data_IF_947125249952
#
_entry.id   IF_947125249952
#
_cell.length_a   1.000
_cell.length_b   1.000
_cell.length_c   1.000
_cell.angle_alpha   90.00
_cell.angle_beta   90.00
_cell.angle_gamma   90.00
#
_symmetry.space_group_name_H-M   'P 1'
#
loop_
_entity.id
_entity.type
_entity.pdbx_description
1 polymer ?
#
# COMPACT_ATOMS: atom_id res chain seq x y z
N UNK A 1 7.52 14.31 -32.42
CA UNK A 1 7.36 12.47 -32.95
C UNK A 1 8.09 12.15 -31.28
N UNK A 2 8.97 12.80 -30.64
CA UNK A 2 9.25 12.21 -29.04
C UNK A 2 8.35 12.35 -28.26
N UNK A 3 7.57 12.87 -27.85
CA UNK A 3 6.48 12.78 -27.09
C UNK A 3 5.61 11.86 -26.95
N UNK A 4 5.33 11.48 -28.79
CA UNK A 4 4.30 10.53 -28.72
C UNK A 4 5.08 8.30 -28.39
N UNK A 5 6.50 8.54 -28.59
CA UNK A 5 7.40 7.91 -28.35
C UNK A 5 7.90 7.43 -26.73
N UNK A 6 7.75 8.62 -26.33
CA UNK A 6 7.30 8.62 -24.60
C UNK A 6 6.23 8.20 -23.94
N UNK A 7 4.92 8.29 -24.90
CA UNK A 7 3.88 8.02 -23.86
C UNK A 7 4.02 6.45 -24.35
N UNK A 8 3.99 6.44 -25.62
CA UNK A 8 4.27 4.52 -26.12
C UNK A 8 4.79 3.50 -25.14
N UNK A 9 6.06 4.38 -24.67
CA UNK A 9 6.99 3.54 -24.18
C UNK A 9 6.48 3.39 -22.82
N UNK A 10 6.41 4.67 -21.97
CA UNK A 10 5.46 4.74 -20.51
C UNK A 10 4.12 3.57 -20.67
N UNK A 11 2.84 3.82 -21.67
CA UNK A 11 2.27 2.49 -21.98
C UNK A 11 2.48 1.21 -21.99
N UNK A 12 3.25 0.89 -22.40
CA UNK A 12 4.17 -0.66 -22.45
C UNK A 12 4.33 -0.87 -20.85
N UNK A 13 5.44 -0.07 -20.42
CA UNK A 13 5.87 -0.33 -19.16
C UNK A 13 4.79 -0.28 -17.53
N UNK A 14 3.62 0.48 -17.96
CA UNK A 14 2.15 1.28 -17.14
C UNK A 14 1.01 -0.12 -17.87
N UNK A 15 1.23 -0.56 -18.52
CA UNK A 15 0.06 -1.94 -18.94
C UNK A 15 0.02 -3.41 -18.02
N UNK A 16 0.52 -3.19 -16.88
CA UNK A 16 -0.14 -4.28 -16.09
C UNK A 16 -0.50 -3.83 -14.84
N UNK A 17 -0.71 -2.42 -14.74
CA UNK A 17 -0.67 -1.69 -13.77
C UNK A 17 -2.53 -0.94 -13.89
N UNK A 18 -3.47 -1.70 -13.91
CA UNK A 18 -5.00 -1.19 -13.68
C UNK A 18 -5.29 -1.30 -12.14
N UNK A 19 -5.06 -0.36 -11.80
CA UNK A 19 -5.68 0.24 -10.24
C UNK A 19 -6.86 0.09 -10.50
N UNK A 20 -7.11 -1.45 -10.08
CA UNK A 20 -8.54 -1.62 -9.02
C UNK A 20 -8.43 -1.18 -7.52
N UNK A 21 -10.06 -0.22 -7.76
CA UNK A 21 -10.44 0.26 -5.82
C UNK A 21 -10.41 -0.42 -4.81
N UNK A 22 -9.16 -1.50 -4.97
CA UNK A 22 -9.46 -2.46 -4.12
C UNK A 22 -8.45 -1.70 -2.78
N UNK A 23 -8.84 -1.41 -1.80
CA UNK A 23 -7.56 -1.25 -0.37
C UNK A 23 -6.17 -1.25 -0.23
N UNK A 24 -6.38 -2.95 -0.56
CA UNK A 24 -5.15 -3.59 -0.60
C UNK A 24 -3.96 -3.34 -1.96
N UNK A 25 -4.66 -2.71 -2.83
CA UNK A 25 -3.84 -2.66 -4.49
C UNK A 25 -3.26 -1.09 -4.08
N UNK A 26 -4.05 0.17 -3.51
CA UNK A 26 -3.85 1.01 -3.29
C UNK A 26 -2.61 1.95 -2.88
N UNK A 27 -2.59 1.28 -1.72
CA UNK A 27 -1.17 1.96 -1.07
C UNK A 27 0.26 0.72 -1.57
N UNK A 28 -0.04 -0.12 -2.29
CA UNK A 28 1.05 -0.65 -2.90
C UNK A 28 1.41 -0.38 -4.89
N UNK A 29 0.17 0.17 -4.99
CA UNK A 29 0.21 0.91 -6.48
C UNK A 29 0.80 2.26 -6.15
N UNK A 30 0.81 3.39 -5.47
CA UNK A 30 0.96 4.65 -4.99
C UNK A 30 2.62 4.34 -4.92
N UNK A 31 3.33 3.25 -4.23
CA UNK A 31 4.73 3.08 -4.35
C UNK A 31 5.37 2.79 -5.56
N UNK A 32 4.42 1.86 -6.28
CA UNK A 32 5.02 1.44 -8.05
C UNK A 32 4.66 3.00 -8.60
N UNK A 33 3.75 3.44 -8.65
CA UNK A 33 3.75 4.91 -9.81
C UNK A 33 5.02 5.86 -9.52
N UNK A 34 5.61 5.97 -8.11
CA UNK A 34 6.59 6.97 -7.80
C UNK A 34 7.85 6.22 -8.36
N UNK A 35 8.09 4.91 -8.58
CA UNK A 35 9.13 4.05 -9.14
C UNK A 35 8.81 4.38 -10.78
N UNK A 36 7.75 4.29 -11.32
CA UNK A 36 7.80 4.64 -12.37
C UNK A 36 8.06 6.01 -12.85
N UNK A 37 7.47 7.00 -12.03
CA UNK A 37 7.80 8.11 -12.64
C UNK A 37 8.93 8.59 -12.51
N UNK A 38 10.13 7.95 -11.59
CA UNK A 38 11.33 8.05 -11.67
C UNK A 38 12.24 7.68 -12.91
N UNK A 39 11.80 6.35 -13.36
CA UNK A 39 12.33 5.42 -13.84
C UNK A 39 12.01 6.11 -15.51
N UNK A 40 10.64 7.03 -16.16
CA UNK A 40 10.73 7.24 -17.02
C UNK A 40 11.08 8.30 -17.13
N UNK A 41 11.89 9.52 -15.99
CA UNK A 41 11.60 11.02 -15.95
C UNK A 41 10.11 11.66 -16.18
N UNK A 42 9.46 11.12 -15.98
CA UNK A 42 8.37 11.93 -16.20
C UNK A 42 7.73 13.50 -15.07
N UNK A 43 7.54 14.54 -16.21
CA UNK A 43 7.84 15.74 -15.57
C UNK A 43 6.73 15.93 -15.13
N UNK A 44 6.50 17.01 -13.66
CA UNK A 44 5.45 17.21 -12.65
C UNK A 44 4.14 17.45 -13.36
N UNK A 45 4.14 17.91 -14.35
CA UNK A 45 3.04 18.47 -15.08
C UNK A 45 2.17 17.87 -15.87
N UNK A 46 2.64 16.63 -15.87
CA UNK A 46 2.40 15.15 -16.58
C UNK A 46 1.87 13.99 -15.65
N UNK A 47 2.43 14.07 -14.48
CA UNK A 47 1.97 12.72 -13.74
C UNK A 47 0.76 12.63 -13.14
N UNK A 48 -0.36 13.70 -13.08
CA UNK A 48 -2.01 13.57 -12.83
C UNK A 48 -2.51 13.31 -14.00
N UNK A 49 -2.29 13.78 -14.75
CA UNK A 49 -2.63 13.39 -16.46
C UNK A 49 -2.59 11.95 -16.29
N UNK A 50 -1.39 11.62 -16.58
CA UNK A 50 -1.00 10.32 -16.43
C UNK A 50 -1.07 9.41 -15.84
N UNK A 51 -1.63 9.69 -14.64
CA UNK A 51 -1.99 8.87 -13.46
C UNK A 51 -3.49 8.64 -13.87
N UNK A 52 -4.09 9.55 -14.32
CA UNK A 52 -5.59 10.11 -13.76
C UNK A 52 -6.03 8.96 -15.81
N UNK A 53 -5.47 8.44 -16.37
CA UNK A 53 -5.58 7.71 -17.33
C UNK A 53 -5.57 6.32 -16.68
N UNK A 54 -4.96 6.01 -16.11
CA UNK A 54 -4.97 4.46 -15.34
C UNK A 54 -5.33 4.49 -14.07
N UNK A 55 -6.37 5.31 -13.87
CA UNK A 55 -7.23 4.79 -12.90
C UNK A 55 -8.46 3.93 -13.44
N UNK A 56 -8.77 3.36 -12.95
CA UNK A 56 -9.73 1.99 -13.47
C UNK A 56 -10.78 1.90 -12.00
N UNK A 57 -11.72 1.00 -12.53
CA UNK A 57 -12.93 0.80 -11.68
C UNK A 57 -13.71 1.90 -10.80
N UNK A 58 -13.61 1.51 -9.45
CA UNK A 58 -14.62 3.33 -8.54
C UNK A 58 -13.54 4.05 -8.28
N UNK A 59 -12.50 4.03 -8.71
CA UNK A 59 -11.10 4.85 -8.79
C UNK A 59 -11.65 6.07 -9.75
N UNK A 60 -12.33 5.55 -11.24
CA UNK A 60 -11.87 6.21 -12.30
C UNK A 60 -13.42 6.98 -12.43
N UNK A 61 -14.33 6.24 -11.77
CA UNK A 61 -15.81 7.26 -11.30
C UNK A 61 -15.50 8.09 -10.61
N UNK A 62 -14.84 7.81 -9.52
CA UNK A 62 -14.63 9.06 -8.30
C UNK A 62 -13.76 10.42 -9.02
N UNK A 63 -12.51 10.38 -9.65
CA UNK A 63 -12.23 10.93 -10.66
C UNK A 63 -13.09 11.84 -11.43
N UNK A 64 -13.82 11.35 -12.01
CA UNK A 64 -14.66 12.09 -13.03
C UNK A 64 -15.80 12.86 -11.92
N UNK A 65 -16.10 12.34 -11.11
CA UNK A 65 -17.23 13.28 -10.30
C UNK A 65 -16.17 14.31 -9.43
N UNK A 66 -15.11 13.90 -9.07
CA UNK A 66 -14.20 14.91 -8.61
C UNK A 66 -13.93 16.45 -9.66
N UNK A 67 -13.69 15.78 -10.88
CA UNK A 67 -13.52 16.74 -12.12
C UNK A 67 -14.92 17.71 -12.02
N UNK A 68 -15.61 16.99 -11.74
CA UNK A 68 -17.82 17.42 -11.73
C UNK A 68 -17.45 18.47 -10.66
N UNK A 69 -17.45 18.24 -9.55
CA UNK A 69 -17.09 19.20 -8.28
C UNK A 69 -16.62 20.16 -7.81
N UNK A 70 -15.36 20.56 -8.79
CA UNK A 70 -14.31 21.21 -8.96
C UNK A 70 -15.25 22.50 -10.31
N UNK A 71 -16.24 22.31 -10.97
CA UNK A 71 -16.62 23.15 -11.45
C UNK A 71 -17.17 24.06 -10.67
N UNK A 72 -17.88 23.13 -9.28
CA UNK A 72 -18.94 23.55 -8.68
C UNK A 72 -19.09 24.07 -6.88
N UNK A 73 -18.31 23.31 -6.57
CA UNK A 73 -17.27 23.73 -4.91
C UNK A 73 -16.73 24.32 -5.07
N UNK A 74 -15.66 25.01 -3.69
CA UNK A 74 -14.85 25.81 -3.43
C UNK A 74 -13.60 24.93 -3.29
N UNK A 75 -13.73 23.70 -3.82
CA UNK A 75 -12.00 22.78 -3.76
C UNK A 75 -11.19 23.20 -3.94
N UNK A 76 -9.84 22.67 -3.44
CA UNK A 76 -8.60 23.10 -4.38
C UNK A 76 -8.50 21.82 -5.59
N UNK A 77 -8.02 22.62 -6.66
CA UNK A 77 -8.11 21.44 -7.81
C UNK A 77 -6.13 21.01 -8.07
N UNK A 78 -6.79 19.88 -8.68
CA UNK A 78 -6.11 18.58 -8.04
C UNK A 78 -5.00 19.11 -9.41
N UNK A 79 -3.61 20.05 -9.19
CA UNK A 79 -2.89 19.76 -10.36
C UNK A 79 -1.50 19.27 -10.09
N UNK A 80 -1.09 18.88 -8.75
CA UNK A 80 -0.28 18.18 -8.60
C UNK A 80 0.04 16.68 -7.99
N UNK A 81 0.88 15.80 -8.41
CA UNK A 81 0.67 14.30 -8.04
C UNK A 81 0.76 14.26 -6.61
N UNK A 82 1.29 15.18 -5.62
CA UNK A 82 1.21 14.76 -4.08
C UNK A 82 -0.53 14.72 -3.99
N UNK A 83 -0.97 16.22 -4.71
CA UNK A 83 -2.50 16.69 -3.91
C UNK A 83 -3.50 15.01 -4.62
N UNK A 84 -3.21 14.63 -6.00
CA UNK A 84 -3.73 13.72 -6.40
C UNK A 84 -3.84 12.24 -5.74
N UNK A 85 -2.42 12.17 -5.05
CA UNK A 85 -2.05 11.11 -4.04
C UNK A 85 -2.87 11.09 -2.44
N UNK A 86 -2.82 12.33 -1.96
CA UNK A 86 -3.22 12.85 -0.43
C UNK A 86 -4.88 12.47 -0.78
N UNK A 87 -5.97 12.83 -2.25
CA UNK A 87 -7.02 13.23 -2.52
C UNK A 87 -7.60 11.49 -2.56
N UNK A 88 -6.81 10.41 -3.19
CA UNK A 88 -7.02 9.07 -3.53
C UNK A 88 -6.94 7.93 -2.14
N UNK A 89 -5.44 8.92 -1.64
CA UNK A 89 -5.67 8.31 -0.02
C UNK A 89 -6.81 8.55 0.93
N UNK A 90 -7.35 9.86 0.65
CA UNK A 90 -8.74 9.87 1.71
C UNK A 90 -10.19 9.34 1.43
N UNK A 91 -10.12 9.08 0.27
CA UNK A 91 -11.57 8.36 -0.87
C UNK A 91 -11.05 6.87 -0.61
N UNK A 92 -9.84 6.38 -0.46
CA UNK A 92 -9.83 4.99 -0.99
C UNK A 92 -9.62 4.29 0.59
N UNK A 93 -8.63 5.01 1.35
CA UNK A 93 -8.22 4.64 2.39
C UNK A 93 -8.33 5.53 3.71
N UNK A 94 -9.36 4.97 4.32
CA UNK A 94 -10.12 5.98 5.76
C UNK A 94 -9.36 5.99 6.35
N UNK A 95 -9.30 7.26 7.06
CA UNK A 95 -8.59 7.65 8.27
C UNK A 95 -7.87 6.66 9.68
N UNK A 96 -9.12 5.80 9.36
CA UNK A 96 -9.10 4.49 10.60
C UNK A 96 -8.47 3.58 10.16
N UNK A 97 -7.38 3.44 8.94
CA UNK A 97 -6.66 2.45 8.19
C UNK A 97 -5.11 1.45 9.40
N UNK A 98 -5.09 2.49 10.44
CA UNK A 98 -4.27 2.61 11.26
C UNK A 98 -5.10 1.78 12.51
N UNK A 99 -6.11 2.06 12.96
CA UNK A 99 -7.20 2.15 13.78
C UNK A 99 -7.87 -0.01 13.89
N UNK A 100 -7.88 0.05 12.18
CA UNK A 100 -8.38 -1.02 11.44
C UNK A 100 -7.45 -1.83 12.04
N UNK A 101 -5.93 -1.60 11.24
CA UNK A 101 -5.17 -2.34 11.47
C UNK A 101 -4.79 -3.34 12.90
N UNK A 102 -4.66 -2.14 13.83
CA UNK A 102 -4.62 -2.37 15.37
C UNK A 102 -5.47 -3.22 15.61
N UNK A 103 -6.82 -3.24 15.02
CA UNK A 103 -8.09 -4.30 15.45
C UNK A 103 -7.64 -5.71 14.88
N UNK A 104 -7.38 -5.58 13.59
CA UNK A 104 -6.78 -6.77 12.85
C UNK A 104 -6.02 -7.38 13.48
N UNK A 105 -4.83 -7.07 14.13
CA UNK A 105 -3.44 -7.28 14.59
C UNK A 105 -4.14 -8.06 16.08
N UNK A 106 -5.09 -7.10 16.74
CA UNK A 106 -5.64 -8.41 17.88
C UNK A 106 -6.01 -9.16 18.11
N UNK A 107 -6.77 -9.62 16.23
CA UNK A 107 -7.28 -10.68 16.29
C UNK A 107 -6.60 -11.52 15.26
N UNK A 108 -5.32 -11.21 14.93
CA UNK A 108 -4.79 -12.15 14.07
C UNK A 108 -4.16 -13.71 15.19
N UNK A 109 -4.77 -14.84 14.09
CA UNK A 109 -3.99 -15.89 14.74
C UNK A 109 -3.18 -16.81 13.65
N UNK A 110 -2.48 -17.79 14.05
CA UNK A 110 -1.84 -18.68 13.14
C UNK A 110 -2.96 -19.37 13.24
N UNK A 111 -3.59 -19.43 12.21
CA UNK A 111 -4.48 -20.75 11.67
C UNK A 111 -4.08 -21.57 10.65
N UNK A 112 -3.82 -21.15 9.48
CA UNK A 112 -2.69 -21.86 8.43
C UNK A 112 -0.82 -22.05 8.92
N UNK A 113 -0.53 -21.62 7.91
CA UNK A 113 1.09 -21.81 7.84
C UNK A 113 1.37 -20.60 8.76
N UNK A 114 3.11 -21.22 9.13
CA UNK A 114 3.67 -20.21 9.76
C UNK A 114 4.07 -18.79 8.67
N UNK A 115 4.63 -19.39 7.13
CA UNK A 115 4.49 -18.50 6.11
C UNK A 115 3.49 -17.18 5.85
N UNK A 116 2.22 -17.87 5.83
CA UNK A 116 0.72 -17.05 5.82
C UNK A 116 0.80 -15.95 7.05
N UNK A 117 0.61 -16.67 8.18
CA UNK A 117 0.73 -15.33 9.60
C UNK A 117 1.72 -14.27 9.79
N UNK A 118 2.95 -14.81 9.05
CA UNK A 118 4.05 -13.82 8.86
C UNK A 118 3.88 -13.14 7.91
N UNK A 119 3.26 -13.00 7.17
CA UNK A 119 2.94 -12.51 5.74
C UNK A 119 1.89 -11.37 5.66
N UNK A 120 0.53 -11.50 6.71
CA UNK A 120 -0.70 -11.48 7.06
C UNK A 120 0.02 -10.14 8.36
N UNK A 121 0.53 -10.58 9.21
CA UNK A 121 1.06 -9.92 10.07
C UNK A 121 2.00 -8.70 9.58
N UNK A 122 3.29 -8.93 8.97
CA UNK A 122 4.00 -8.13 7.97
C UNK A 122 3.16 -6.80 7.42
N UNK A 123 1.82 -7.38 6.76
CA UNK A 123 1.23 -6.70 5.77
C UNK A 123 0.57 -5.12 6.60
N UNK A 124 0.04 -5.92 7.92
CA UNK A 124 -0.47 -5.14 8.89
C UNK A 124 0.41 -4.00 9.56
N UNK A 125 1.23 -4.32 9.82
CA UNK A 125 2.92 -3.63 10.28
C UNK A 125 2.96 -2.61 9.32
N UNK A 126 2.60 -2.69 7.64
CA UNK A 126 2.72 -1.55 7.26
C UNK A 126 1.65 -0.42 7.09
N UNK A 127 0.56 -0.48 7.32
CA UNK A 127 -0.74 0.53 8.54
C UNK A 127 -0.19 1.13 9.59
N UNK A 128 0.49 0.51 11.00
CA UNK A 128 0.68 0.56 12.26
C UNK A 128 2.35 0.94 12.15
N UNK A 129 2.65 2.40 11.98
CA UNK A 129 4.15 2.86 12.12
C UNK A 129 4.75 2.78 13.21
N UNK A 130 3.92 3.41 14.24
CA UNK A 130 4.28 3.98 15.22
C UNK A 130 4.36 3.06 16.71
N UNK A 131 4.12 1.26 15.83
CA UNK A 131 4.45 0.38 17.34
C UNK A 131 5.66 0.44 17.37
N UNK A 132 6.22 0.18 19.13
CA UNK A 132 7.49 -0.16 19.60
C UNK A 132 7.71 -1.83 19.34
N UNK A 133 9.13 -1.73 19.07
CA UNK A 133 9.59 -3.51 18.64
C UNK A 133 9.35 -4.50 19.79
N UNK A 134 9.12 -3.91 21.00
CA UNK A 134 8.33 -4.67 22.31
C UNK A 134 7.28 -5.12 21.80
N UNK A 135 6.51 -4.42 21.06
CA UNK A 135 4.93 -4.07 21.32
C UNK A 135 4.54 -5.19 19.83
N UNK A 136 5.83 -4.88 19.14
CA UNK A 136 5.66 -5.58 17.81
C UNK A 136 6.17 -7.67 18.08
N UNK A 137 6.85 -7.66 19.07
CA UNK A 137 7.12 -8.91 19.53
C UNK A 137 6.09 -9.79 20.57
N UNK A 138 5.16 -8.58 20.90
CA UNK A 138 4.24 -9.20 21.93
C UNK A 138 3.11 -9.79 21.28
N UNK A 139 2.74 -8.66 20.45
CA UNK A 139 1.95 -8.72 19.19
C UNK A 139 1.55 -10.40 18.26
N UNK A 140 2.95 -10.11 17.74
CA UNK A 140 3.14 -11.42 17.22
C UNK A 140 3.13 -13.03 17.99
N UNK A 141 3.78 -12.80 19.29
CA UNK A 141 3.92 -13.56 19.93
C UNK A 141 2.47 -14.56 20.28
N UNK A 142 1.36 -13.08 20.58
CA UNK A 142 0.01 -13.67 21.31
C UNK A 142 -0.75 -13.94 19.91
N UNK A 143 -0.26 -13.95 18.38
CA UNK A 143 -1.27 -14.45 17.53
C UNK A 143 -0.75 -16.19 17.12
N UNK A 144 0.64 -16.59 17.69
CA UNK A 144 0.74 -17.74 17.87
C UNK A 144 0.42 -18.91 17.93
N UNK A 145 0.59 -20.21 17.44
CA UNK A 145 0.15 -21.07 18.15
C UNK A 145 1.22 -21.61 19.05
N UNK A 146 0.93 -22.64 19.76
CA UNK A 146 1.59 -22.52 21.02
C UNK A 146 2.95 -23.21 21.06
N UNK A 147 3.00 -24.29 20.01
CA UNK A 147 4.74 -24.83 19.85
C UNK A 147 5.12 -24.43 19.02
N UNK A 148 5.05 -22.95 17.99
CA UNK A 148 5.98 -21.79 17.45
C UNK A 148 6.11 -20.84 18.67
N UNK A 149 5.74 -20.40 19.47
CA UNK A 149 5.82 -19.58 20.53
C UNK A 149 7.08 -20.45 21.44
N UNK A 150 6.51 -21.82 21.25
CA UNK A 150 7.50 -22.64 22.25
C UNK A 150 9.26 -22.76 21.75
N UNK A 151 9.08 -22.88 20.12
CA UNK A 151 10.51 -22.88 19.07
C UNK A 151 10.99 -21.60 19.05
N UNK A 152 10.11 -20.39 19.12
CA UNK A 152 10.86 -18.93 18.66
C UNK A 152 11.16 -18.96 20.29
N UNK A 153 10.92 -18.98 21.30
CA UNK A 153 11.54 -19.34 22.82
C UNK A 153 12.66 -19.51 23.12
N UNK A 154 13.03 -21.33 22.55
CA UNK A 154 13.78 -22.06 22.50
C UNK A 154 15.43 -21.40 21.58
N UNK A 155 15.13 -20.72 20.59
CA UNK A 155 15.99 -19.83 19.61
C UNK A 155 16.10 -18.45 20.00
N UNK A 156 15.78 -18.09 21.19
CA UNK A 156 16.00 -16.62 21.79
C UNK A 156 16.23 -15.45 21.18
N UNK A 157 14.99 -15.12 20.37
CA UNK A 157 14.35 -14.38 19.46
C UNK A 157 13.95 -13.38 20.52
N UNK A 158 14.56 -12.15 20.49
CA UNK A 158 14.65 -11.00 21.48
C UNK A 158 13.78 -9.65 20.45
N UNK A 159 13.80 -9.80 18.88
CA UNK A 159 13.23 -9.00 18.08
C UNK A 159 13.05 -9.88 16.72
N UNK A 160 11.95 -8.85 16.14
CA UNK A 160 11.61 -9.67 15.18
C UNK A 160 12.47 -9.03 13.58
N UNK A 161 12.76 -9.87 13.02
CA UNK A 161 13.94 -9.00 12.14
C UNK A 161 12.89 -8.70 11.04
N UNK A 162 13.68 -6.95 10.78
CA UNK A 162 12.77 -6.25 10.23
C UNK A 162 12.23 -6.23 8.50
N UNK A 163 12.84 -7.39 8.13
CA UNK A 163 12.95 -7.89 7.29
C UNK A 163 12.87 -9.86 7.50
N UNK A 164 11.50 -10.36 7.66
CA UNK A 164 10.94 -11.26 7.14
C UNK A 164 11.01 -11.81 5.77
N UNK A 165 12.30 -11.54 5.38
CA UNK A 165 11.64 -12.33 4.18
C UNK A 165 13.65 -12.94 3.66
N UNK A 166 13.21 -14.23 4.03
CA UNK A 166 14.10 -15.16 3.83
C UNK A 166 15.14 -16.07 4.04
N UNK A 167 14.18 -16.57 5.56
CA UNK A 167 15.24 -17.72 6.19
C UNK A 167 14.01 -18.70 6.38
N UNK A 168 14.24 -19.69 5.27
CA UNK A 168 13.15 -21.23 5.21
C UNK A 168 14.14 -21.35 6.35
N UNK A 169 12.32 -22.13 7.91
CA UNK A 169 12.41 -23.31 8.33
C UNK A 169 12.45 -23.92 7.40
N UNK A 170 13.52 -24.93 7.29
CA UNK A 170 13.41 -26.47 6.73
C UNK A 170 13.04 -27.24 8.56
#
# INVERSE_FOLDING_TARGET
MAVLLRRKFVCRILNPLAVSGAPKNLRTSCGTWKRIFQAARVPDTEKVSITSMYLTGDAKLWWRSRLSDDASANRERIETWEVLKKELKDQFLPCNTSWLARESLRNLKHTGTVREFVKEFSSLMLDVRDMSEEDKLFNFMAGLKPWAQTELRRQGVKDLPTHCCGRSFG
#
